data_IF_504731637484
#
_entry.id   IF_504731637484
#
_cell.length_a   1.000
_cell.length_b   1.000
_cell.length_c   1.000
_cell.angle_alpha   90.00
_cell.angle_beta   90.00
_cell.angle_gamma   90.00
#
_symmetry.space_group_name_H-M   'P 1'
#
loop_
_entity.id
_entity.type
_entity.pdbx_description
1 polymer ?
#
# COMPACT_ATOMS: atom_id res chain seq x y z
N UNK A 1 13.15 -41.05 -13.04
CA UNK A 1 13.64 -40.04 -14.46
C UNK A 1 14.86 -39.54 -14.17
N UNK A 2 16.22 -39.68 -14.90
CA UNK A 2 17.42 -39.44 -14.39
C UNK A 2 17.86 -38.19 -14.93
N UNK A 3 17.88 -37.38 -14.15
CA UNK A 3 18.59 -35.70 -14.16
C UNK A 3 20.40 -36.05 -14.54
N UNK A 4 19.97 -35.25 -16.17
CA UNK A 4 21.70 -35.44 -16.63
C UNK A 4 21.73 -33.72 -16.58
N UNK A 5 22.97 -33.58 -16.42
CA UNK A 5 23.92 -32.34 -16.29
C UNK A 5 24.21 -31.29 -17.61
N UNK A 6 23.55 -32.19 -18.82
CA UNK A 6 23.13 -31.52 -20.11
C UNK A 6 21.70 -30.47 -20.34
N UNK A 7 20.70 -30.91 -19.20
CA UNK A 7 19.57 -30.21 -19.67
C UNK A 7 19.29 -29.23 -18.36
N UNK A 8 20.58 -28.57 -18.26
CA UNK A 8 20.86 -27.49 -17.26
C UNK A 8 20.13 -26.02 -17.91
N UNK A 9 20.13 -25.89 -19.06
CA UNK A 9 19.93 -24.40 -19.89
C UNK A 9 17.92 -24.83 -19.97
N UNK A 10 17.35 -25.75 -19.95
CA UNK A 10 15.76 -26.50 -19.77
C UNK A 10 15.24 -26.03 -18.32
N UNK A 11 16.34 -26.11 -17.49
CA UNK A 11 15.65 -25.80 -16.16
C UNK A 11 15.97 -24.28 -15.38
N UNK A 12 16.97 -23.69 -15.86
CA UNK A 12 17.30 -22.41 -16.07
C UNK A 12 16.08 -21.91 -15.81
N UNK A 13 14.87 -21.38 -16.88
CA UNK A 13 14.03 -20.91 -16.07
C UNK A 13 12.95 -20.84 -14.85
N UNK A 14 13.10 -21.90 -14.66
CA UNK A 14 12.41 -22.46 -13.56
C UNK A 14 13.40 -22.53 -12.30
N UNK A 15 15.09 -22.60 -12.07
CA UNK A 15 15.80 -22.57 -11.02
C UNK A 15 15.43 -20.59 -10.96
N UNK A 16 15.12 -19.85 -11.78
CA UNK A 16 15.40 -18.25 -11.80
C UNK A 16 13.84 -17.81 -11.34
N UNK A 17 12.69 -18.73 -11.40
CA UNK A 17 11.42 -18.10 -10.98
C UNK A 17 11.18 -18.44 -9.88
N UNK A 18 11.91 -19.71 -8.93
CA UNK A 18 12.25 -20.50 -7.73
C UNK A 18 12.72 -19.74 -6.51
N UNK A 19 14.19 -18.97 -6.92
CA UNK A 19 14.44 -17.82 -6.75
C UNK A 19 14.26 -16.30 -6.63
N UNK A 20 13.69 -15.94 -7.51
CA UNK A 20 13.03 -15.05 -7.38
C UNK A 20 11.40 -14.65 -6.38
N UNK A 21 10.85 -16.16 -6.39
CA UNK A 21 9.42 -16.00 -5.21
C UNK A 21 9.86 -16.42 -3.68
N UNK A 22 11.08 -17.40 -3.59
CA UNK A 22 11.48 -17.43 -2.50
C UNK A 22 12.14 -16.53 -1.69
N UNK A 23 11.50 -16.82 -0.32
CA UNK A 23 11.83 -15.79 0.78
C UNK A 23 13.29 -15.89 1.44
N UNK A 24 14.10 -14.85 1.36
CA UNK A 24 15.49 -14.68 1.79
C UNK A 24 15.66 -14.57 2.94
N UNK A 25 16.04 -15.01 4.41
CA UNK A 25 16.35 -14.50 5.79
C UNK A 25 17.14 -13.33 5.86
N UNK A 26 18.13 -13.41 4.84
CA UNK A 26 18.75 -12.43 5.42
C UNK A 26 18.49 -11.18 4.64
N UNK A 27 17.30 -10.91 3.78
CA UNK A 27 16.83 -9.73 3.36
C UNK A 27 15.47 -9.19 3.91
N UNK A 28 14.83 -10.69 4.82
CA UNK A 28 13.96 -10.17 5.28
C UNK A 28 12.51 -10.33 3.96
N UNK A 29 12.60 -10.38 2.81
CA UNK A 29 11.83 -10.06 1.41
C UNK A 29 12.38 -11.14 0.36
N UNK A 30 11.21 -11.87 -0.77
CA UNK A 30 11.61 -12.19 -1.91
C UNK A 30 12.53 -11.52 -3.00
N UNK A 31 13.20 -11.72 -3.57
CA UNK A 31 13.67 -10.95 -4.69
C UNK A 31 12.69 -10.10 -5.44
N UNK A 32 11.38 -10.58 -6.21
CA UNK A 32 10.79 -10.48 -6.63
C UNK A 32 10.18 -9.14 -5.57
N UNK A 33 9.84 -9.36 -4.51
CA UNK A 33 9.10 -7.65 -3.81
C UNK A 33 10.27 -6.91 -3.57
N UNK A 34 11.89 -6.95 -3.91
CA UNK A 34 12.06 -5.75 -3.88
C UNK A 34 12.69 -4.84 -5.07
N UNK A 35 11.92 -5.74 -6.08
CA UNK A 35 11.56 -4.91 -7.60
C UNK A 35 10.74 -4.70 -7.80
N UNK A 36 9.52 -5.52 -7.42
CA UNK A 36 7.97 -4.59 -7.77
C UNK A 36 7.72 -3.95 -6.82
N UNK A 37 7.90 -4.06 -5.44
CA UNK A 37 7.35 -3.50 -3.94
C UNK A 37 6.34 -4.67 -4.02
N UNK A 38 5.66 -5.33 -4.09
CA UNK A 38 4.63 -6.42 -3.87
C UNK A 38 4.98 -7.92 -3.60
N UNK A 39 4.62 -8.76 -3.10
CA UNK A 39 4.39 -10.38 -2.81
C UNK A 39 3.75 -10.98 -4.45
N UNK A 40 4.65 -11.76 -4.57
CA UNK A 40 4.41 -12.43 -6.37
C UNK A 40 2.89 -12.93 -5.50
N UNK A 41 1.82 -12.69 -7.20
CA UNK A 41 0.77 -13.64 -6.83
C UNK A 41 0.77 -14.65 -7.87
N UNK A 42 0.47 -15.67 -6.80
CA UNK A 42 0.95 -17.04 -8.40
C UNK A 42 -0.19 -17.24 -8.57
N UNK A 43 0.06 -18.00 -9.61
CA UNK A 43 -1.12 -19.04 -10.72
C UNK A 43 -1.86 -19.18 -10.05
N UNK A 44 -1.58 -20.48 -9.23
CA UNK A 44 -2.40 -21.07 -8.43
C UNK A 44 -2.96 -20.28 -7.56
N UNK A 45 -3.01 -18.93 -7.16
CA UNK A 45 -3.42 -18.40 -6.15
C UNK A 45 -4.56 -17.53 -6.59
N UNK A 46 -4.64 -17.53 -7.93
CA UNK A 46 -5.13 -16.20 -9.22
C UNK A 46 -6.82 -17.45 -9.44
N UNK A 47 -5.79 -18.78 -9.82
CA UNK A 47 -6.80 -19.89 -10.62
C UNK A 47 -7.92 -20.24 -8.93
N UNK A 48 -7.12 -19.91 -7.93
CA UNK A 48 -8.22 -20.46 -6.29
C UNK A 48 -9.05 -19.61 -5.51
N UNK A 49 -9.05 -18.13 -6.44
CA UNK A 49 -9.60 -17.19 -5.63
C UNK A 49 -8.81 -16.66 -4.37
N UNK A 50 -7.56 -17.08 -4.09
CA UNK A 50 -6.79 -17.08 -2.91
C UNK A 50 -7.23 -15.60 -1.93
N UNK A 51 -7.52 -15.33 -0.73
CA UNK A 51 -7.86 -14.83 0.33
C UNK A 51 -6.98 -13.31 -0.24
N UNK A 52 -6.16 -13.18 -0.89
CA UNK A 52 -5.18 -11.76 -1.45
C UNK A 52 -5.72 -11.56 -2.53
N UNK A 53 -5.86 -12.42 -3.62
CA UNK A 53 -6.78 -12.30 -4.69
C UNK A 53 -7.95 -11.49 -4.93
N UNK A 54 -9.00 -12.45 -3.74
CA UNK A 54 -9.96 -11.52 -3.99
C UNK A 54 -10.20 -9.76 -2.56
N UNK A 55 -9.06 -9.71 -1.73
CA UNK A 55 -8.48 -8.75 -0.66
C UNK A 55 -8.28 -7.71 -2.12
N UNK A 56 -7.22 -7.57 -2.64
CA UNK A 56 -7.22 -7.22 -4.18
C UNK A 56 -8.64 -6.39 -4.93
N UNK A 57 -8.81 -7.61 -5.23
CA UNK A 57 -10.37 -7.34 -6.16
C UNK A 57 -11.07 -6.23 -5.54
N UNK A 58 -11.47 -6.33 -3.86
CA UNK A 58 -12.33 -5.92 -3.02
C UNK A 58 -11.84 -3.86 -2.92
N UNK A 59 -10.56 -4.06 -3.01
CA UNK A 59 -9.64 -2.58 -2.59
C UNK A 59 -9.91 -2.20 -4.05
N UNK A 60 -9.45 -2.75 -5.13
CA UNK A 60 -9.63 -2.21 -6.84
C UNK A 60 -11.15 -1.98 -7.05
N UNK A 61 -11.98 -2.81 -6.79
CA UNK A 61 -13.84 -2.00 -6.74
C UNK A 61 -14.04 -0.98 -5.80
N UNK A 62 -13.55 -0.76 -4.69
CA UNK A 62 -13.93 0.46 -3.99
C UNK A 62 -12.73 1.64 -4.46
N UNK A 63 -11.61 1.22 -5.03
CA UNK A 63 -10.81 2.48 -5.61
C UNK A 63 -11.17 3.45 -7.24
N UNK A 64 -12.03 2.26 -8.16
CA UNK A 64 -12.86 2.44 -8.81
C UNK A 64 -14.10 3.39 -8.50
N UNK A 65 -14.78 3.08 -7.59
CA UNK A 65 -15.62 3.99 -7.54
C UNK A 65 -15.47 5.42 -6.70
N UNK A 66 -14.19 5.26 -6.05
CA UNK A 66 -13.41 6.66 -5.96
C UNK A 66 -13.73 7.66 -6.72
N UNK A 67 -14.46 8.79 -6.63
CA UNK A 67 -14.42 10.10 -7.73
C UNK A 67 -13.44 10.95 -7.06
N UNK A 68 -12.48 11.26 -7.47
CA UNK A 68 -11.01 12.11 -7.21
C UNK A 68 -12.11 13.43 -7.60
N UNK A 69 -11.71 14.18 -6.42
CA UNK A 69 -12.00 15.75 -6.02
C UNK A 69 -10.76 16.56 -5.93
N UNK A 70 -10.56 17.35 -6.68
CA UNK A 70 -9.23 18.28 -6.47
C UNK A 70 -10.02 18.84 -5.37
N UNK A 71 -8.77 18.77 -4.33
CA UNK A 71 -9.12 19.90 -3.00
C UNK A 71 -8.61 21.03 -3.13
N UNK A 72 -9.17 21.99 -2.02
CA UNK A 72 -8.59 23.81 -2.55
C UNK A 72 -8.49 24.18 -1.20
N UNK A 73 -8.24 25.35 -1.06
CA UNK A 73 -7.88 26.61 0.07
C UNK A 73 -8.98 26.17 1.18
N UNK A 74 -9.59 26.28 2.32
CA UNK A 74 -11.21 26.05 2.56
C UNK A 74 -11.93 24.58 2.39
N UNK A 75 -10.85 23.57 1.85
CA UNK A 75 -11.97 22.33 2.04
C UNK A 75 -11.96 21.72 3.23
N UNK A 76 -12.97 21.24 4.02
CA UNK A 76 -12.97 20.26 5.04
C UNK A 76 -12.67 19.13 4.68
N UNK A 77 -11.30 18.75 5.58
CA UNK A 77 -11.18 17.42 5.22
C UNK A 77 -11.02 16.52 6.61
N UNK A 78 -10.59 15.51 6.35
CA UNK A 78 -10.49 13.97 7.57
C UNK A 78 -9.09 13.97 7.19
N UNK A 79 -8.33 13.44 7.84
CA UNK A 79 -6.68 12.98 7.88
C UNK A 79 -6.64 11.54 8.58
N UNK A 80 -6.04 10.53 7.37
CA UNK A 80 -5.71 8.99 8.08
C UNK A 80 -4.86 9.06 8.83
N UNK A 81 -4.76 8.88 9.52
CA UNK A 81 -4.18 7.91 11.00
C UNK A 81 -3.67 6.58 10.64
N UNK A 82 -2.43 6.21 9.66
CA UNK A 82 -1.99 5.56 9.02
C UNK A 82 -0.96 4.98 10.35
N UNK A 83 -0.77 3.90 10.83
CA UNK A 83 0.47 3.15 10.78
C UNK A 83 1.01 3.84 12.80
N UNK A 84 -0.05 4.75 13.58
CA UNK A 84 0.06 5.09 15.32
C UNK A 84 -0.04 3.66 15.86
N UNK A 85 1.06 2.82 16.02
CA UNK A 85 1.16 1.94 17.15
C UNK A 85 1.36 2.83 18.29
N UNK A 86 0.19 2.05 19.10
CA UNK A 86 0.14 2.84 20.26
C UNK A 86 -1.32 3.95 20.20
N UNK A 87 -1.56 4.55 19.47
CA UNK A 87 -3.58 4.95 19.44
C UNK A 87 -4.00 5.14 20.54
N UNK A 88 -4.01 6.14 21.32
CA UNK A 88 -4.85 5.84 22.60
C UNK A 88 -6.28 5.94 22.65
N UNK A 89 -6.64 5.62 21.76
CA UNK A 89 -8.03 5.42 20.90
C UNK A 89 -8.48 4.04 20.62
N UNK A 90 -7.44 3.30 20.96
CA UNK A 90 -7.18 1.69 20.47
C UNK A 90 -7.79 0.99 19.53
N UNK A 91 -8.06 -0.13 19.25
CA UNK A 91 -8.62 -0.89 18.38
C UNK A 91 -9.76 -0.57 17.74
N UNK A 92 -10.66 0.14 18.31
CA UNK A 92 -12.25 0.11 18.10
C UNK A 92 -12.23 2.26 17.74
N UNK A 93 -11.30 2.49 17.74
CA UNK A 93 -11.20 4.17 16.96
C UNK A 93 -11.39 4.55 15.82
N UNK A 94 -11.70 5.28 14.88
CA UNK A 94 -11.43 5.92 13.68
C UNK A 94 -10.24 5.75 13.16
N UNK A 95 -10.04 4.89 12.48
CA UNK A 95 -8.83 5.55 11.68
C UNK A 95 -8.47 6.94 10.86
N UNK A 96 -8.90 7.88 11.15
CA UNK A 96 -9.18 9.05 10.63
C UNK A 96 -9.32 10.23 11.79
N UNK A 97 -8.84 11.26 11.97
CA UNK A 97 -8.88 12.31 12.71
C UNK A 97 -9.08 13.86 11.96
N UNK A 98 -10.07 14.95 12.70
CA UNK A 98 -10.44 15.60 12.13
C UNK A 98 -11.96 15.97 12.56
N UNK A 99 -12.62 16.99 12.14
CA UNK A 99 -12.50 17.38 10.56
C UNK A 99 -11.17 18.71 10.81
N UNK A 100 -10.68 18.85 9.38
CA UNK A 100 -9.97 20.30 9.40
C UNK A 100 -10.23 20.62 8.14
N UNK A 101 -9.63 22.56 7.89
CA UNK A 101 -9.79 22.84 7.13
C UNK A 101 -8.32 23.31 6.53
N UNK A 102 -8.24 22.80 5.07
CA UNK A 102 -6.81 22.99 4.51
C UNK A 102 -6.89 24.78 3.95
N UNK A 103 -5.78 25.18 4.65
CA UNK A 103 -5.18 26.74 5.02
C UNK A 103 -4.63 26.93 3.75
N UNK A 104 -3.49 25.87 3.40
CA UNK A 104 -2.57 25.91 2.29
C UNK A 104 -2.51 24.77 1.54
N UNK A 105 -2.38 24.50 0.26
CA UNK A 105 -2.06 23.37 -0.92
C UNK A 105 -0.80 24.30 -1.56
N UNK A 106 0.22 23.16 -1.59
CA UNK A 106 1.11 23.45 -2.19
C UNK A 106 1.02 22.77 -3.57
N UNK A 107 1.36 22.60 -4.65
CA UNK A 107 1.61 22.31 -5.95
C UNK A 107 2.37 20.98 -5.98
N UNK A 108 2.61 20.44 -4.92
CA UNK A 108 3.40 19.26 -4.71
C UNK A 108 2.44 18.68 -3.82
N UNK A 109 1.01 18.82 -3.17
CA UNK A 109 0.44 17.77 -3.08
C UNK A 109 0.40 18.02 -1.59
N UNK A 110 1.16 19.17 -0.65
CA UNK A 110 1.14 19.26 0.92
C UNK A 110 -0.16 19.95 0.71
N UNK A 111 -0.68 19.73 2.16
CA UNK A 111 -1.52 20.03 2.74
C UNK A 111 -1.22 20.84 4.08
N UNK A 112 -1.43 21.82 4.48
CA UNK A 112 -1.39 22.61 6.07
C UNK A 112 -2.94 22.65 5.85
N UNK A 113 -2.79 22.02 7.39
CA UNK A 113 -4.35 21.73 8.05
C UNK A 113 -4.51 22.37 9.48
N UNK A 114 -5.27 23.23 9.71
CA UNK A 114 -5.61 24.20 10.82
C UNK A 114 -7.41 23.26 11.15
N UNK A 115 -6.91 22.97 12.81
CA UNK A 115 -8.30 22.57 13.47
C UNK A 115 -10.00 23.52 13.34
N UNK A 116 -10.71 23.14 13.17
CA UNK A 116 -11.71 23.98 13.36
C UNK A 116 -11.94 25.47 14.21
N UNK A 117 -10.97 25.43 15.75
CA UNK A 117 -11.02 26.79 16.50
C UNK A 117 -9.64 27.46 15.83
N UNK A 118 -9.32 27.04 14.85
CA UNK A 118 -8.02 28.03 14.06
C UNK A 118 -6.47 27.74 14.35
N UNK A 119 -6.99 26.69 15.59
CA UNK A 119 -4.92 26.12 15.64
C UNK A 119 -4.41 25.61 14.51
N UNK A 120 -3.24 25.81 14.35
CA UNK A 120 -2.49 25.19 13.19
C UNK A 120 -2.04 24.06 13.91
N UNK A 121 -2.13 23.28 12.43
CA UNK A 121 -1.45 21.86 13.40
C UNK A 121 -0.23 21.61 12.49
N UNK A 122 1.50 21.30 13.66
CA UNK A 122 2.17 21.19 13.45
C UNK A 122 2.85 20.36 11.95
N UNK A 123 2.56 19.87 11.73
CA UNK A 123 2.77 18.90 10.60
C UNK A 123 2.07 18.83 9.68
N UNK A 124 2.89 18.87 8.55
CA UNK A 124 2.12 18.52 7.06
C UNK A 124 1.59 17.67 6.77
N UNK A 125 0.86 17.38 5.64
CA UNK A 125 0.30 15.90 5.18
C UNK A 125 0.30 16.11 3.89
N UNK A 126 0.91 15.30 2.97
CA UNK A 126 0.95 14.42 1.78
C UNK A 126 -0.55 13.94 1.45
N UNK A 127 -1.14 14.91 0.43
CA UNK A 127 -2.36 14.49 -0.05
C UNK A 127 -2.60 13.34 -1.60
N UNK A 128 -1.40 12.93 -1.24
CA UNK A 128 -1.47 11.36 -2.58
C UNK A 128 -1.87 10.22 -1.69
#
# INVERSE_FOLDING_TARGET
MVETSRDWSEKLPLALWAYRISFRTSRGATPYSLVYGMEVVLPVETEMGSFRVALEQQIFEIEKRVKPRPLHNGDLVLRILRGLVGDPRGKSGPSWSGPYVIRELTLEGVAWLIDLDGNQFSKSTNVD
#
